data_IF_477686228140
#
_entry.id   IF_477686228140
#
_cell.length_a   1.000
_cell.length_b   1.000
_cell.length_c   1.000
_cell.angle_alpha   90.00
_cell.angle_beta   90.00
_cell.angle_gamma   90.00
#
_symmetry.space_group_name_H-M   'P 1'
#
loop_
_entity.id
_entity.type
_entity.pdbx_description
1 polymer ?
#
# COMPACT_ATOMS: atom_id res chain seq x y z
N UNK A 1 -5.97 28.98 5.70
CA UNK A 1 -5.01 29.07 4.62
C UNK A 1 -5.35 28.84 3.40
N UNK A 2 -6.21 29.36 2.39
CA UNK A 2 -6.56 29.53 1.19
C UNK A 2 -5.97 31.09 1.15
N UNK A 3 -7.02 31.95 2.55
CA UNK A 3 -6.52 33.38 2.24
C UNK A 3 -5.45 33.87 2.78
N UNK A 4 -4.14 32.88 3.17
CA UNK A 4 -3.02 33.54 3.44
C UNK A 4 -1.96 33.55 2.43
N UNK A 5 -2.47 31.95 1.57
CA UNK A 5 -1.66 31.96 0.16
C UNK A 5 -2.22 33.10 -0.82
N UNK A 6 -3.29 33.60 -0.87
CA UNK A 6 -3.48 34.09 -1.73
C UNK A 6 -3.47 35.84 -1.66
N UNK A 7 -2.43 36.41 -0.37
CA UNK A 7 -1.72 37.60 0.27
C UNK A 7 -0.42 37.27 -0.08
N UNK A 8 0.23 36.17 -0.79
CA UNK A 8 2.06 36.19 -1.32
C UNK A 8 2.34 35.68 0.55
N UNK A 9 1.31 35.84 1.88
CA UNK A 9 2.03 35.40 3.04
C UNK A 9 3.01 34.08 2.67
N UNK A 10 4.08 34.16 3.16
CA UNK A 10 4.97 32.92 3.76
C UNK A 10 4.63 31.66 5.02
N UNK A 11 3.98 31.00 4.75
CA UNK A 11 4.21 30.11 5.83
C UNK A 11 5.06 29.00 5.86
N UNK A 12 6.31 28.44 7.07
CA UNK A 12 6.94 27.84 7.21
C UNK A 12 6.43 26.76 8.09
N UNK A 13 6.41 24.78 7.36
CA UNK A 13 6.42 23.94 8.76
C UNK A 13 7.41 23.51 8.55
N UNK A 14 8.02 22.90 9.75
CA UNK A 14 8.71 22.21 10.28
C UNK A 14 8.48 21.04 10.53
N UNK A 15 8.30 19.43 9.99
CA UNK A 15 7.88 18.34 10.33
C UNK A 15 8.97 17.63 10.82
N UNK A 16 8.59 17.24 11.87
CA UNK A 16 9.83 16.58 12.38
C UNK A 16 9.01 14.74 12.60
N UNK A 17 9.97 14.14 12.02
CA UNK A 17 10.04 12.45 11.62
C UNK A 17 11.11 11.86 12.44
N UNK A 18 11.01 10.22 12.51
CA UNK A 18 11.66 9.91 12.97
C UNK A 18 11.36 8.01 12.37
N UNK A 19 12.65 7.76 11.58
CA UNK A 19 12.59 6.52 10.97
C UNK A 19 12.96 4.97 11.62
N UNK A 20 11.83 4.27 11.80
CA UNK A 20 12.51 3.10 12.84
C UNK A 20 12.87 2.08 11.76
N UNK A 21 14.14 1.97 11.84
CA UNK A 21 15.30 1.32 10.96
C UNK A 21 14.81 -0.39 10.87
N UNK A 22 14.52 -1.54 9.90
CA UNK A 22 14.69 -2.84 10.08
C UNK A 22 12.99 -3.36 10.71
N UNK A 23 12.15 -2.13 10.43
CA UNK A 23 10.96 -2.62 10.92
C UNK A 23 10.52 -3.40 10.10
N UNK A 24 9.93 -4.88 10.56
CA UNK A 24 9.27 -6.07 10.30
C UNK A 24 8.24 -6.15 9.55
N UNK A 25 7.76 -6.17 8.22
CA UNK A 25 6.68 -7.14 7.15
C UNK A 25 6.60 -8.34 7.42
N UNK A 26 5.30 -8.19 6.55
CA UNK A 26 4.64 -9.56 6.41
C UNK A 26 4.04 -9.47 5.29
N UNK A 27 4.21 -10.79 4.34
CA UNK A 27 3.33 -11.20 2.81
C UNK A 27 1.89 -12.28 3.54
N UNK A 28 0.74 -12.26 3.72
CA UNK A 28 0.21 -13.06 3.51
C UNK A 28 -0.61 -13.15 2.01
N UNK A 29 -0.51 -14.99 1.99
CA UNK A 29 -0.78 -15.12 0.82
C UNK A 29 -1.47 -16.53 0.67
N UNK A 30 -2.48 -16.91 -0.35
CA UNK A 30 -3.61 -18.13 -0.48
C UNK A 30 -3.40 -18.16 -2.17
N UNK A 31 -3.58 -19.86 -1.96
CA UNK A 31 -4.25 -20.32 -3.61
C UNK A 31 -5.43 -20.96 -3.41
N UNK A 32 -5.78 -20.71 -4.48
CA UNK A 32 -7.40 -21.85 -5.07
C UNK A 32 -7.50 -22.21 -5.88
N UNK A 33 -7.16 -23.83 -6.20
CA UNK A 33 -7.65 -24.27 -7.57
C UNK A 33 -8.32 -24.11 -8.04
N UNK A 34 -8.14 -24.30 -9.79
CA UNK A 34 -8.74 -23.38 -11.01
C UNK A 34 -9.47 -25.26 -11.67
N UNK A 35 -10.64 -25.45 -11.64
CA UNK A 35 -11.48 -26.39 -12.47
C UNK A 35 -10.98 -27.04 -13.58
N UNK A 36 -10.31 -26.05 -14.67
CA UNK A 36 -10.44 -26.63 -16.05
C UNK A 36 -9.33 -25.48 -16.65
N UNK A 37 -8.39 -24.65 -16.42
CA UNK A 37 -7.81 -23.98 -17.21
C UNK A 37 -6.21 -24.03 -16.25
N UNK A 38 -5.58 -25.25 -15.97
CA UNK A 38 -4.51 -25.39 -15.48
C UNK A 38 -3.29 -24.29 -15.84
N UNK A 39 -3.10 -24.03 -17.05
CA UNK A 39 -2.01 -23.03 -17.85
C UNK A 39 -2.13 -21.59 -17.67
N UNK A 40 -3.64 -21.46 -16.76
CA UNK A 40 -3.38 -19.58 -16.56
C UNK A 40 -3.47 -20.16 -14.85
N UNK A 41 -3.46 -18.70 -14.33
CA UNK A 41 -3.49 -18.22 -12.86
C UNK A 41 -3.47 -16.52 -12.72
N UNK A 42 -4.33 -16.32 -11.91
CA UNK A 42 -5.29 -15.20 -12.04
C UNK A 42 -4.73 -14.89 -10.78
N UNK A 43 -3.80 -13.84 -10.56
CA UNK A 43 -2.87 -13.14 -9.35
C UNK A 43 -3.71 -11.84 -9.03
N UNK A 44 -4.19 -11.92 -7.70
CA UNK A 44 -4.60 -10.55 -6.95
C UNK A 44 -4.08 -10.38 -5.93
N UNK A 45 -3.42 -8.82 -5.73
CA UNK A 45 -2.42 -8.19 -5.10
C UNK A 45 -2.92 -6.99 -4.75
N UNK A 46 -2.96 -7.11 -2.97
CA UNK A 46 -3.29 -5.18 -2.62
C UNK A 46 -1.96 -5.57 -1.10
N UNK A 47 -2.39 -4.55 -0.71
CA UNK A 47 -1.69 -4.18 0.61
C UNK A 47 -2.84 -3.80 2.10
N UNK A 48 -1.73 -3.80 2.78
CA UNK A 48 -2.46 -3.26 4.14
C UNK A 48 -1.91 -2.67 4.94
N UNK A 49 -0.79 -1.85 4.60
CA UNK A 49 0.29 -0.74 4.94
C UNK A 49 -1.21 0.51 4.52
N UNK A 50 -1.31 1.48 5.28
CA UNK A 50 -2.20 2.33 4.71
C UNK A 50 -2.41 3.46 6.04
N UNK A 51 -2.40 4.75 5.91
CA UNK A 51 -2.46 5.55 6.96
C UNK A 51 -4.56 5.91 6.70
N UNK A 52 -4.83 5.35 5.81
CA UNK A 52 -6.77 6.05 5.62
C UNK A 52 -6.74 4.48 5.38
N UNK A 53 -7.75 3.56 6.19
CA UNK A 53 -8.80 2.46 6.23
C UNK A 53 -10.00 2.49 5.47
N UNK A 54 -10.76 4.02 4.71
CA UNK A 54 -11.28 4.03 3.70
C UNK A 54 -10.61 3.95 2.20
N UNK A 55 -9.57 4.44 1.95
CA UNK A 55 -8.95 5.01 0.79
C UNK A 55 -8.20 3.36 0.14
N UNK A 56 -7.73 2.52 1.69
CA UNK A 56 -6.14 1.60 1.56
C UNK A 56 -6.72 0.12 1.99
N UNK A 57 -8.37 -0.20 1.80
CA UNK A 57 -9.02 -1.04 1.96
C UNK A 57 -9.23 -2.36 0.90
N UNK A 58 -8.33 -2.09 0.09
CA UNK A 58 -8.08 -3.65 -0.87
C UNK A 58 -8.63 -4.71 -0.61
N UNK A 59 -7.75 -5.09 1.08
CA UNK A 59 -7.81 -6.19 1.55
C UNK A 59 -9.14 -6.65 2.16
N UNK A 60 -9.83 -6.26 2.47
CA UNK A 60 -11.38 -6.41 2.81
C UNK A 60 -11.72 -7.15 1.25
N UNK A 61 -11.96 -6.65 0.30
CA UNK A 61 -12.30 -6.76 -0.94
C UNK A 61 -11.48 -8.45 -1.71
N UNK A 62 -10.13 -8.23 -1.15
CA UNK A 62 -9.41 -9.47 -1.60
C UNK A 62 -9.71 -10.78 -0.97
N UNK A 63 -10.01 -10.43 0.57
CA UNK A 63 -10.56 -11.46 1.67
C UNK A 63 -12.12 -12.05 1.22
N UNK A 64 -12.76 -11.18 0.68
CA UNK A 64 -14.03 -11.21 0.45
C UNK A 64 -13.86 -12.45 -1.01
N UNK A 65 -13.11 -11.84 -1.94
CA UNK A 65 -12.68 -12.35 -3.15
C UNK A 65 -12.26 -14.08 -3.10
N UNK A 66 -11.07 -14.04 -1.93
CA UNK A 66 -11.18 -15.54 -1.90
C UNK A 66 -11.85 -16.49 -1.48
N UNK A 67 -12.65 -15.85 0.04
CA UNK A 67 -14.14 -16.66 0.05
C UNK A 67 -15.20 -17.00 -0.71
N UNK A 68 -15.01 -16.03 -1.83
CA UNK A 68 -16.46 -16.66 -2.61
C UNK A 68 -15.47 -17.56 -3.70
N UNK A 69 -14.25 -17.47 -4.05
CA UNK A 69 -13.87 -18.48 -5.21
C UNK A 69 -13.39 -19.79 -4.50
N UNK A 70 -13.14 -19.83 -2.77
CA UNK A 70 -13.50 -21.35 -1.93
C UNK A 70 -14.53 -21.57 -2.23
N UNK A 71 -15.89 -21.03 -1.89
CA UNK A 71 -16.97 -21.75 -2.23
C UNK A 71 -17.63 -21.93 -3.78
N UNK A 72 -16.96 -20.97 -5.02
CA UNK A 72 -17.23 -21.67 -6.03
C UNK A 72 -15.80 -21.34 -6.88
N UNK A 73 -15.17 -22.28 -6.69
CA UNK A 73 -13.90 -22.52 -7.62
C UNK A 73 -14.08 -22.04 -9.09
N UNK A 74 -12.94 -20.78 -9.09
CA UNK A 74 -13.17 -20.33 -10.64
C UNK A 74 -12.44 -21.72 -11.40
N UNK A 75 -12.61 -21.20 -12.77
CA UNK A 75 -11.80 -22.22 -14.14
C UNK A 75 -10.36 -22.30 -13.79
N UNK A 76 -9.80 -21.10 -13.94
CA UNK A 76 -8.22 -20.84 -13.62
C UNK A 76 -8.11 -20.75 -12.06
N UNK A 77 -6.62 -21.68 -11.89
CA UNK A 77 -6.20 -21.15 -10.30
C UNK A 77 -6.02 -19.72 -10.15
N UNK A 78 -6.37 -19.44 -8.47
CA UNK A 78 -6.40 -18.16 -8.01
C UNK A 78 -5.61 -17.70 -7.15
N UNK A 79 -4.77 -16.81 -7.46
CA UNK A 79 -3.62 -16.75 -6.32
C UNK A 79 -3.77 -15.29 -5.38
N UNK A 80 -4.21 -15.01 -4.63
CA UNK A 80 -4.67 -13.85 -3.65
C UNK A 80 -3.33 -13.55 -2.97
N UNK A 81 -2.72 -12.50 -2.66
CA UNK A 81 -1.56 -12.09 -2.44
C UNK A 81 -1.74 -10.51 -1.49
N UNK A 82 -1.94 -10.68 0.20
CA UNK A 82 -1.81 -9.38 0.59
C UNK A 82 -0.68 -8.74 1.22
N UNK A 83 0.12 -7.69 0.75
CA UNK A 83 1.34 -7.65 1.80
C UNK A 83 1.25 -6.70 2.67
N UNK A 84 1.64 -6.90 3.79
CA UNK A 84 1.30 -6.46 5.17
C UNK A 84 2.68 -5.68 5.16
N UNK A 85 3.45 -4.68 4.44
CA UNK A 85 3.59 -3.62 5.02
C UNK A 85 3.58 -2.99 6.46
N UNK A 86 4.07 -2.64 6.96
CA UNK A 86 4.00 -2.00 8.52
C UNK A 86 5.29 -0.67 7.83
N UNK A 87 4.50 0.42 7.47
CA UNK A 87 5.39 1.87 7.22
C UNK A 87 6.83 1.33 6.13
N UNK A 88 6.87 0.75 5.03
CA UNK A 88 8.14 0.67 4.33
C UNK A 88 8.22 1.86 3.05
N UNK A 89 7.21 2.82 2.95
CA UNK A 89 7.24 3.55 1.65
C UNK A 89 7.95 4.72 1.82
N UNK A 90 8.89 5.37 2.66
CA UNK A 90 9.28 6.02 2.71
C UNK A 90 10.76 6.39 2.48
N UNK A 91 11.24 6.25 1.37
CA UNK A 91 12.71 6.09 0.81
C UNK A 91 12.98 7.88 1.15
N UNK A 92 14.41 8.02 2.17
CA UNK A 92 14.81 9.35 2.49
C UNK A 92 15.40 9.81 1.16
N UNK A 93 14.52 10.68 0.75
CA UNK A 93 15.40 11.57 -0.41
C UNK A 93 16.49 12.62 0.59
N UNK A 94 17.65 12.88 -0.36
CA UNK A 94 19.28 13.37 0.24
C UNK A 94 18.85 14.89 0.74
N UNK A 95 19.33 14.92 1.86
CA UNK A 95 19.20 16.95 2.23
C UNK A 95 19.66 17.37 1.08
N UNK A 96 18.62 18.26 0.97
CA UNK A 96 19.02 19.48 -0.39
C UNK A 96 19.89 20.82 0.92
N UNK A 97 21.00 20.95 0.33
CA UNK A 97 21.80 22.04 1.08
C UNK A 97 21.22 23.09 0.89
N UNK A 98 21.04 24.17 1.90
CA UNK A 98 20.69 25.11 1.57
C UNK A 98 21.27 26.22 0.89
N UNK A 99 21.10 27.20 -0.25
CA UNK A 99 22.11 27.65 -1.56
C UNK A 99 21.86 28.89 0.05
N UNK A 100 23.70 29.63 0.27
CA UNK A 100 23.75 30.65 1.05
C UNK A 100 23.46 31.98 0.00
N UNK A 101 22.47 32.72 0.70
CA UNK A 101 22.45 34.29 -0.16
C UNK A 101 23.68 34.83 -0.11
N UNK A 102 24.03 35.34 -1.24
CA UNK A 102 25.21 36.84 -1.18
C UNK A 102 24.60 37.68 -1.06
#
# INVERSE_FOLDING_TARGET
MLAAASEGEQASVVLDYQLAPNTTTRTIWTVIEGTSRPDETVLVVTHTDGVNVIEENGHIAAVAMARAAALNPPNAPLFSSSLQATCGSLRSRPKVKPLNAS
#
